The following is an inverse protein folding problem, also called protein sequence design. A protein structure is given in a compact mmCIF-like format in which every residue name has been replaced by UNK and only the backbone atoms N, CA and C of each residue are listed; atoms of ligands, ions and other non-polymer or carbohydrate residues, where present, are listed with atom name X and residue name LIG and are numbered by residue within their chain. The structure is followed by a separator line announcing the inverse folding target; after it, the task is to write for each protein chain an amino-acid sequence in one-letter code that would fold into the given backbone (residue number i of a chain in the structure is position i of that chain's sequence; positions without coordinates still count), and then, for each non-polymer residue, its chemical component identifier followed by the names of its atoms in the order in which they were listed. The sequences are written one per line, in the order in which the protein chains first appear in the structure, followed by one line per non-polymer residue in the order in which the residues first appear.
data_IF_928235244419
#
_entry.id   IF_928235244419
#
_cell.length_a   1.000
_cell.length_b   1.000
_cell.length_c   1.000
_cell.angle_alpha   90.00
_cell.angle_beta   90.00
_cell.angle_gamma   90.00
#
_symmetry.space_group_name_H-M   'P 1'
#
loop_
_entity.id
_entity.type
_entity.pdbx_description
1 polymer ?
#
# COMPACT_ATOMS: atom_id res chain seq x y z
N UNK A 1 -1.08 54.57 -7.07
CA UNK A 1 -0.39 53.35 -6.13
C UNK A 1 -1.51 52.93 -5.33
N UNK A 2 -1.65 51.73 -5.43
CA UNK A 2 -2.33 50.20 -4.70
C UNK A 2 -2.37 49.34 -5.39
N UNK A 3 -1.60 48.10 -5.12
CA UNK A 3 -1.37 46.97 -5.90
C UNK A 3 -1.79 45.96 -4.87
N UNK A 4 -2.53 45.34 -5.42
CA UNK A 4 -3.18 44.09 -4.70
C UNK A 4 -4.41 43.22 -5.03
N UNK A 5 -4.57 42.44 -5.57
CA UNK A 5 -5.65 41.59 -5.96
C UNK A 5 -5.34 40.52 -6.89
N UNK A 6 -4.88 39.55 -5.96
CA UNK A 6 -5.32 37.79 -5.50
C UNK A 6 -5.80 37.02 -6.88
N UNK A 7 -4.34 36.47 -7.84
CA UNK A 7 -4.32 35.00 -7.67
C UNK A 7 -5.19 34.32 -7.67
N UNK A 8 -6.35 33.89 -8.17
CA UNK A 8 -7.39 32.53 -8.15
C UNK A 8 -7.36 31.86 -9.25
N UNK A 9 -6.41 31.12 -9.49
CA UNK A 9 -6.60 29.77 -10.11
C UNK A 9 -7.35 29.01 -10.04
N UNK A 10 -8.94 29.25 -9.87
CA UNK A 10 -9.81 28.11 -10.17
C UNK A 10 -9.63 27.07 -11.15
N UNK A 11 -8.96 26.08 -10.82
CA UNK A 11 -9.11 24.88 -11.45
C UNK A 11 -9.17 23.46 -10.83
N UNK A 12 -10.24 23.56 -10.80
CA UNK A 12 -11.33 22.51 -9.96
C UNK A 12 -11.33 21.48 -11.09
N UNK A 13 -10.35 20.34 -11.67
CA UNK A 13 -11.24 19.63 -13.15
C UNK A 13 -9.85 18.39 -13.36
N UNK A 14 -9.55 17.83 -11.64
CA UNK A 14 -8.89 16.26 -12.27
C UNK A 14 -9.52 15.54 -11.22
N UNK A 15 -11.17 15.37 -10.71
CA UNK A 15 -12.01 14.40 -9.69
C UNK A 15 -11.74 13.17 -10.58
N UNK A 16 -11.00 12.51 -10.67
CA UNK A 16 -11.07 11.12 -11.52
C UNK A 16 -9.39 10.45 -11.18
N UNK A 17 -9.40 9.93 -9.67
CA UNK A 17 -8.64 9.19 -9.25
C UNK A 17 -8.43 8.76 -7.69
N UNK A 18 -9.62 9.34 -7.36
CA UNK A 18 -9.94 9.66 -6.16
C UNK A 18 -9.99 8.02 -5.02
N UNK A 19 -9.27 7.17 -5.72
CA UNK A 19 -8.75 6.22 -4.77
C UNK A 19 -7.59 5.67 -4.20
N UNK A 20 -6.81 6.45 -4.90
CA UNK A 20 -5.38 6.22 -4.58
C UNK A 20 -4.47 7.47 -4.44
N UNK A 21 -4.74 7.52 -2.75
CA UNK A 21 -4.03 9.36 -2.97
C UNK A 21 -2.91 8.88 -2.22
N UNK A 22 -1.68 9.92 -2.92
CA UNK A 22 -0.34 9.88 -2.13
C UNK A 22 -0.07 9.00 -0.99
N UNK A 23 -0.61 9.42 -0.13
CA UNK A 23 -0.18 8.59 0.93
C UNK A 23 -0.54 7.04 0.80
N UNK A 24 -1.55 6.39 0.06
CA UNK A 24 -1.84 4.90 -0.14
C UNK A 24 -0.95 4.74 -1.03
N UNK A 25 -0.04 5.02 -2.06
CA UNK A 25 0.82 4.93 -3.07
C UNK A 25 2.44 4.82 -1.72
N UNK A 26 2.48 5.70 -1.02
CA UNK A 26 3.68 5.72 -0.19
C UNK A 26 3.47 4.11 0.84
N UNK A 27 2.33 4.03 1.29
CA UNK A 27 1.81 3.11 1.72
C UNK A 27 2.58 1.66 1.64
N UNK A 28 1.88 1.59 0.20
CA UNK A 28 1.92 0.69 -0.65
C UNK A 28 3.34 0.25 -1.15
N UNK A 29 4.22 1.14 -1.14
CA UNK A 29 5.64 1.10 -1.71
C UNK A 29 6.74 1.07 -0.36
N UNK A 30 5.96 0.90 1.16
CA UNK A 30 6.52 0.90 2.30
C UNK A 30 6.19 -0.48 2.39
N UNK A 31 5.27 -0.76 1.91
CA UNK A 31 4.62 -3.01 2.29
C UNK A 31 5.53 -3.21 1.17
N UNK A 32 5.73 -3.24 -0.25
CA UNK A 32 6.69 -3.58 -1.07
C UNK A 32 7.99 -3.77 -0.31
N UNK A 33 8.97 -2.67 0.26
CA UNK A 33 9.60 -2.54 0.30
C UNK A 33 10.77 -3.29 1.48
N UNK A 34 9.50 -2.86 2.95
CA UNK A 34 9.29 -3.97 3.88
C UNK A 34 9.38 -6.12 3.35
N UNK A 35 8.49 -5.74 2.83
CA UNK A 35 8.17 -7.77 2.49
C UNK A 35 10.22 -7.92 1.04
N UNK A 36 10.65 -7.26 0.82
CA UNK A 36 11.88 -7.41 -0.47
C UNK A 36 13.27 -7.45 0.58
N UNK A 37 12.83 -6.81 2.32
CA UNK A 37 14.02 -6.78 3.37
C UNK A 37 14.25 -7.92 3.99
N UNK A 38 13.04 -9.04 3.66
CA UNK A 38 12.86 -10.31 4.56
C UNK A 38 13.84 -10.82 3.54
N UNK A 39 15.32 -11.72 3.94
CA UNK A 39 16.01 -12.60 3.36
C UNK A 39 15.38 -13.37 2.76
N UNK A 40 14.45 -14.54 3.45
CA UNK A 40 13.18 -15.32 3.13
C UNK A 40 12.54 -15.33 2.11
N UNK A 41 12.17 -13.78 1.23
CA UNK A 41 11.60 -13.27 0.09
C UNK A 41 12.61 -13.07 -1.63
N UNK A 42 13.82 -13.61 -1.15
CA UNK A 42 15.26 -13.08 -1.84
C UNK A 42 14.59 -13.53 -3.13
N UNK A 43 14.94 -13.36 -4.30
CA UNK A 43 14.89 -14.02 -5.27
C UNK A 43 13.12 -14.37 -5.46
N UNK A 44 12.59 -13.90 -4.87
CA UNK A 44 11.00 -14.03 -5.49
C UNK A 44 10.49 -13.13 -6.53
N UNK A 45 9.56 -13.76 -7.32
CA UNK A 45 9.12 -12.94 -8.45
C UNK A 45 8.63 -12.03 -8.03
N UNK A 46 9.01 -10.85 -9.24
CA UNK A 46 8.10 -9.41 -8.54
C UNK A 46 6.68 -9.17 -8.60
N UNK A 47 6.52 -10.19 -9.52
CA UNK A 47 4.86 -10.51 -10.00
C UNK A 47 3.96 -11.07 -8.02
N UNK A 48 4.86 -12.01 -7.59
CA UNK A 48 4.24 -12.17 -6.62
C UNK A 48 4.33 -11.28 -5.13
N UNK A 49 5.78 -10.60 -4.91
CA UNK A 49 5.91 -9.51 -4.44
C UNK A 49 5.19 -8.59 -4.50
N UNK A 50 4.65 -8.10 -5.41
CA UNK A 50 3.72 -7.41 -5.60
C UNK A 50 2.30 -7.92 -5.50
N UNK A 51 1.46 -8.71 -5.61
CA UNK A 51 0.33 -9.67 -5.04
C UNK A 51 0.71 -9.81 -3.40
N UNK A 52 1.28 -10.17 -2.96
CA UNK A 52 1.41 -10.22 -2.03
C UNK A 52 1.09 -8.58 -0.78
N UNK A 53 1.67 -7.03 -1.54
CA UNK A 53 1.72 -5.98 -1.35
C UNK A 53 0.32 -5.40 -1.17
N UNK A 54 -0.35 -5.91 -2.77
CA UNK A 54 -1.78 -5.45 -2.94
C UNK A 54 -2.91 -5.86 -2.21
N UNK A 55 -2.67 -7.49 -1.74
CA UNK A 55 -3.02 -8.36 -0.65
C UNK A 55 -3.05 -7.59 0.80
N UNK A 56 -2.28 -7.44 0.83
CA UNK A 56 -1.54 -6.63 2.39
C UNK A 56 -2.50 -4.90 2.40
N UNK A 57 -2.30 -4.72 1.55
CA UNK A 57 -3.17 -3.37 1.29
C UNK A 57 -4.69 -3.68 1.54
N UNK A 58 -5.10 -4.48 0.63
CA UNK A 58 -6.21 -4.60 0.92
C UNK A 58 -6.94 -5.04 2.31
N UNK A 59 -5.83 -6.16 3.02
CA UNK A 59 -6.55 -7.08 4.08
C UNK A 59 -5.97 -6.14 5.46
N UNK A 60 -4.96 -5.65 5.72
CA UNK A 60 -4.58 -4.96 6.70
C UNK A 60 -4.62 -3.51 7.28
N UNK A 61 -5.37 -3.35 8.67
CA UNK A 61 -6.16 -2.16 9.05
C UNK A 61 -4.40 -1.26 8.26
N UNK A 62 -4.61 -0.18 8.60
CA UNK A 62 -3.87 1.19 8.85
C UNK A 62 -2.70 1.29 9.51
N UNK A 63 -3.09 0.61 10.80
CA UNK A 63 -2.28 0.56 12.28
C UNK A 63 -1.54 -0.68 11.96
N UNK A 64 -2.38 -1.79 11.13
CA UNK A 64 -1.29 -3.05 11.15
C UNK A 64 -0.29 -3.09 10.35
N UNK A 65 -0.42 -1.72 9.22
CA UNK A 65 0.64 -1.66 8.18
C UNK A 65 1.80 -1.12 8.45
N UNK A 66 1.42 0.00 9.54
CA UNK A 66 2.13 0.95 10.09
C UNK A 66 3.17 -0.07 10.88
N UNK A 67 2.75 -1.22 11.96
CA UNK A 67 3.30 -1.95 12.67
C UNK A 67 4.35 -2.73 11.87
N UNK A 68 3.51 -3.52 10.59
CA UNK A 68 4.46 -4.20 9.51
C UNK A 68 5.57 -3.40 9.00
N UNK A 69 5.57 -2.16 8.98
CA UNK A 69 6.49 -1.31 7.83
C UNK A 69 7.84 -1.38 9.34
N UNK A 70 7.28 -1.08 10.37
CA UNK A 70 8.02 -0.72 11.49
C UNK A 70 8.73 -1.79 12.28
N UNK A 71 8.40 -3.26 11.63
CA UNK A 71 8.85 -4.15 11.87
C UNK A 71 8.16 -4.78 13.26
N UNK A 72 7.32 -4.25 14.07
CA UNK A 72 6.07 -4.24 15.31
C UNK A 72 5.34 -5.45 15.10
N UNK A 73 4.88 -6.49 15.84
CA UNK A 73 3.67 -7.34 15.78
C UNK A 73 2.10 -6.68 15.80
N UNK A 74 1.54 -7.06 14.98
CA UNK A 74 0.25 -6.49 14.54
C UNK A 74 -0.45 -7.04 15.46
N UNK A 75 -1.80 -6.25 15.68
CA UNK A 75 -2.69 -6.52 16.19
C UNK A 75 -3.48 -7.83 15.86
N UNK A 76 -3.68 -8.68 17.43
CA UNK A 76 -4.36 -10.35 16.87
C UNK A 76 -5.67 -10.75 15.99
N UNK A 77 -5.94 -9.75 15.55
CA UNK A 77 -7.20 -10.09 14.89
C UNK A 77 -7.57 -10.43 13.32
N UNK A 78 -6.32 -10.78 12.87
CA UNK A 78 -6.18 -10.48 11.16
C UNK A 78 -6.17 -11.58 10.45
N UNK A 79 -5.71 -13.03 11.27
CA UNK A 79 -4.97 -13.93 10.29
C UNK A 79 -6.22 -15.17 9.44
N UNK A 80 -7.26 -15.70 9.41
CA UNK A 80 -7.62 -16.95 9.25
C UNK A 80 -8.55 -16.57 8.13
N UNK A 81 -9.09 -15.39 8.05
CA UNK A 81 -9.66 -14.69 6.62
C UNK A 81 -8.41 -14.44 5.32
N UNK A 82 -7.44 -14.49 5.79
CA UNK A 82 -6.06 -14.01 5.28
C UNK A 82 -5.47 -15.22 4.48
N UNK A 83 -5.25 -16.29 4.98
CA UNK A 83 -4.72 -16.95 4.16
C UNK A 83 -4.95 -17.64 2.98
N UNK A 84 -6.47 -17.83 2.38
CA UNK A 84 -6.84 -18.67 1.44
C UNK A 84 -7.02 -17.04 0.19
N UNK A 85 -7.11 -15.76 0.48
CA UNK A 85 -6.77 -15.05 -0.69
C UNK A 85 -5.48 -14.56 -1.19
N UNK A 86 -4.51 -14.87 -0.19
CA UNK A 86 -3.34 -14.84 -0.50
C UNK A 86 -2.47 -15.95 -1.02
N UNK A 87 -3.20 -17.12 -1.06
CA UNK A 87 -2.92 -18.19 -1.63
C UNK A 87 -3.58 -18.30 -3.21
N UNK A 88 -4.77 -17.49 -3.47
CA UNK A 88 -5.34 -17.59 -5.28
C UNK A 88 -3.98 -16.33 -5.44
N UNK A 89 -4.11 -15.53 -5.18
CA UNK A 89 -3.02 -14.32 -5.31
C UNK A 89 -1.71 -15.41 -5.89
N UNK A 90 -0.63 -15.88 -5.01
CA UNK A 90 -0.04 -16.60 -5.23
C UNK A 90 0.23 -17.48 -6.60
N UNK A 91 -0.48 -18.51 -6.37
CA UNK A 91 -0.79 -19.19 -7.64
C UNK A 91 -1.10 -18.09 -8.88
N UNK A 92 -1.58 -17.36 -9.06
CA UNK A 92 -1.65 -16.60 -10.39
C UNK A 92 0.03 -15.61 -10.73
N UNK A 93 0.50 -15.49 -9.86
CA UNK A 93 1.87 -14.31 -9.90
C UNK A 93 3.50 -15.69 -9.82
N UNK A 94 3.18 -16.64 -9.99
CA UNK A 94 4.79 -17.24 -10.03
C UNK A 94 4.48 -17.88 -11.63
#
# INVERSE_FOLDING_TARGET
MATFGLALALTPGLAACARDGPDRTADRAAVVAKIRSDPQMEGTPDGVVNCLADWYMASASAESRTAFVEGRQPPQNDDVAREAAVLECLKGAA
#
